data_IF_599452493717
#
_entry.id   IF_599452493717
#
_cell.length_a   1.000
_cell.length_b   1.000
_cell.length_c   1.000
_cell.angle_alpha   90.00
_cell.angle_beta   90.00
_cell.angle_gamma   90.00
#
_symmetry.space_group_name_H-M   'P 1'
#
loop_
_entity.id
_entity.type
_entity.pdbx_description
1 polymer ?
#
# COMPACT_ATOMS: atom_id res chain seq x y z
N UNK A 1 -30.78 -9.25 -7.73
CA UNK A 1 -30.69 -8.24 -5.91
C UNK A 1 -29.36 -7.60 -5.98
N UNK A 2 -29.08 -6.51 -5.38
CA UNK A 2 -27.61 -6.16 -5.06
C UNK A 2 -26.83 -6.71 -4.26
N UNK A 3 -25.67 -6.73 -4.28
CA UNK A 3 -24.62 -7.65 -3.65
C UNK A 3 -24.42 -7.05 -1.99
N UNK A 4 -24.22 -8.25 -1.48
CA UNK A 4 -23.72 -7.96 -0.08
C UNK A 4 -22.87 -6.83 0.27
N UNK A 5 -21.69 -6.80 -0.29
CA UNK A 5 -20.58 -5.92 -0.68
C UNK A 5 -21.32 -4.08 -0.81
N UNK A 6 -22.34 -4.01 -2.18
CA UNK A 6 -22.92 -2.92 -2.28
C UNK A 6 -24.05 -2.16 -1.26
N UNK A 7 -24.75 -3.25 -0.40
CA UNK A 7 -25.55 -2.75 0.66
C UNK A 7 -25.05 -2.33 1.72
N UNK A 8 -23.54 -3.30 2.35
CA UNK A 8 -23.05 -2.59 3.28
C UNK A 8 -22.09 -0.84 2.80
N UNK A 9 -22.14 -1.06 1.57
CA UNK A 9 -21.58 0.53 1.25
C UNK A 9 -22.84 1.64 1.50
N UNK A 10 -23.58 0.94 1.39
CA UNK A 10 -24.82 2.19 0.86
C UNK A 10 -25.26 2.61 2.62
N UNK A 11 -25.50 1.49 3.17
CA UNK A 11 -25.82 1.74 4.76
C UNK A 11 -24.25 2.24 5.38
N UNK A 12 -23.17 2.57 5.25
CA UNK A 12 -21.94 3.74 5.70
C UNK A 12 -22.15 4.95 5.03
N UNK A 13 -22.86 4.65 3.74
CA UNK A 13 -22.65 6.82 3.27
C UNK A 13 -23.91 7.07 3.88
N UNK A 14 -24.86 6.48 4.25
CA UNK A 14 -26.10 7.02 4.94
C UNK A 14 -25.68 7.14 6.29
N UNK A 15 -24.76 7.10 6.99
CA UNK A 15 -24.54 6.98 8.55
C UNK A 15 -24.24 8.35 9.04
N UNK A 16 -23.70 9.02 7.67
CA UNK A 16 -22.97 10.54 7.53
C UNK A 16 -24.10 11.45 7.71
N UNK A 17 -25.43 10.95 7.18
CA UNK A 17 -26.59 12.19 6.80
C UNK A 17 -26.52 12.75 8.24
N UNK A 18 -26.06 13.92 8.55
CA UNK A 18 -26.28 14.79 9.85
C UNK A 18 -26.87 16.10 8.99
N UNK A 19 -27.95 16.14 10.12
CA UNK A 19 -28.79 17.17 10.23
C UNK A 19 -28.30 18.37 10.64
N UNK A 20 -27.80 19.66 9.67
CA UNK A 20 -27.01 20.76 10.69
C UNK A 20 -28.04 21.58 11.09
N UNK A 21 -28.26 21.20 12.53
CA UNK A 21 -28.94 22.11 12.98
C UNK A 21 -27.75 23.70 14.07
N UNK A 22 -28.52 24.36 13.84
CA UNK A 22 -28.12 25.90 13.94
C UNK A 22 -28.60 26.67 15.48
N UNK A 23 -27.37 26.52 16.75
CA UNK A 23 -28.22 26.57 18.12
C UNK A 23 -27.34 27.68 18.66
N UNK A 24 -27.98 28.59 19.03
CA UNK A 24 -27.65 29.99 19.40
C UNK A 24 -26.69 29.63 20.94
N UNK A 25 -26.39 31.24 21.57
CA UNK A 25 -25.72 31.12 22.42
C UNK A 25 -26.02 30.21 23.79
N UNK A 26 -26.95 30.23 24.02
CA UNK A 26 -28.05 29.78 25.14
C UNK A 26 -28.59 28.27 24.62
N UNK A 27 -28.21 27.52 23.59
CA UNK A 27 -28.19 26.52 23.48
C UNK A 27 -29.42 25.93 22.36
N UNK A 28 -30.19 26.84 22.38
CA UNK A 28 -31.42 26.67 21.70
C UNK A 28 -31.68 26.64 20.24
N UNK A 29 -32.07 25.31 19.38
CA UNK A 29 -32.30 25.16 18.17
C UNK A 29 -32.76 26.65 17.18
N UNK A 30 -32.04 27.29 16.19
CA UNK A 30 -32.57 28.64 15.87
C UNK A 30 -33.04 28.39 14.45
N UNK A 31 -33.83 28.61 13.67
CA UNK A 31 -33.91 29.02 12.19
C UNK A 31 -32.83 29.73 11.45
N UNK A 32 -32.17 28.52 10.56
CA UNK A 32 -31.61 29.31 9.41
C UNK A 32 -31.25 31.02 9.17
N UNK A 33 -30.65 31.55 9.66
CA UNK A 33 -30.75 33.39 8.81
C UNK A 33 -30.90 32.94 6.98
N UNK A 34 -31.84 33.83 6.78
CA UNK A 34 -32.21 33.96 5.30
C UNK A 34 -30.75 34.08 4.30
N UNK A 35 -30.80 33.32 3.32
CA UNK A 35 -29.61 33.33 2.75
C UNK A 35 -29.46 34.83 2.39
N UNK A 36 -28.48 35.83 2.47
CA UNK A 36 -28.24 37.08 2.18
C UNK A 36 -27.05 37.91 2.73
N UNK A 37 -26.60 37.20 3.70
CA UNK A 37 -25.29 37.84 3.60
C UNK A 37 -23.83 37.09 3.50
N UNK A 38 -23.02 37.49 2.76
CA UNK A 38 -21.38 36.76 2.70
C UNK A 38 -20.67 37.43 3.90
N UNK A 39 -20.82 36.13 4.96
CA UNK A 39 -19.87 36.31 5.71
C UNK A 39 -18.36 36.01 4.95
N UNK A 40 -17.84 36.81 4.97
CA UNK A 40 -16.05 37.29 4.85
C UNK A 40 -15.54 35.98 5.22
N UNK A 41 -14.94 35.29 4.01
CA UNK A 41 -13.26 35.12 4.21
C UNK A 41 -12.62 34.72 5.42
N UNK A 42 -13.36 33.05 5.79
CA UNK A 42 -12.24 32.56 6.47
C UNK A 42 -11.25 31.77 5.45
N UNK A 43 -10.21 31.77 5.15
CA UNK A 43 -9.19 30.61 4.62
C UNK A 43 -9.14 29.32 5.40
N UNK A 44 -9.53 28.06 4.26
CA UNK A 44 -9.87 26.43 4.48
C UNK A 44 -9.19 26.37 5.49
N UNK A 45 -8.64 25.93 6.66
CA UNK A 45 -8.22 24.74 7.76
C UNK A 45 -7.98 23.78 6.78
N UNK A 46 -7.09 23.37 6.43
CA UNK A 46 -6.52 22.20 6.44
C UNK A 46 -7.00 21.21 7.48
N UNK A 47 -8.15 20.06 7.34
CA UNK A 47 -8.24 19.26 8.07
C UNK A 47 -7.26 18.29 8.08
N UNK A 48 -5.94 18.42 8.64
CA UNK A 48 -5.44 16.90 9.20
C UNK A 48 -6.07 15.85 9.65
N UNK A 49 -6.49 15.01 8.99
CA UNK A 49 -6.95 13.43 9.44
C UNK A 49 -7.18 12.50 8.48
N UNK A 50 -6.63 11.70 8.81
CA UNK A 50 -7.52 10.03 8.07
C UNK A 50 -7.48 9.47 7.26
N UNK A 51 -6.11 8.62 7.28
CA UNK A 51 -5.44 7.57 5.98
C UNK A 51 -6.78 7.01 4.95
N UNK A 52 -6.65 8.34 3.74
CA UNK A 52 -7.53 7.54 2.59
C UNK A 52 -6.87 6.49 2.01
N UNK A 53 -7.23 5.32 2.18
CA UNK A 53 -7.13 4.24 1.46
C UNK A 53 -7.83 4.47 -0.27
N UNK A 54 -7.10 4.87 -1.14
CA UNK A 54 -7.74 4.61 -2.07
C UNK A 54 -8.35 6.28 -2.88
N UNK A 55 -6.63 6.71 -3.72
CA UNK A 55 -6.41 8.28 -4.20
C UNK A 55 -6.63 7.53 -5.53
N UNK A 56 -7.09 6.53 -6.40
CA UNK A 56 -7.47 6.69 -7.83
C UNK A 56 -7.28 7.91 -8.14
N UNK A 57 -6.06 8.51 -9.12
CA UNK A 57 -5.93 9.58 -9.75
C UNK A 57 -5.01 10.88 -9.12
N UNK A 58 -4.45 10.19 -8.35
CA UNK A 58 -3.07 12.03 -8.28
C UNK A 58 -1.94 11.46 -9.60
N UNK A 59 -1.34 12.40 -10.29
CA UNK A 59 -0.43 12.75 -10.75
C UNK A 59 0.96 11.63 -10.97
N UNK A 60 0.58 11.00 -11.90
CA UNK A 60 1.59 10.08 -12.61
C UNK A 60 2.87 10.81 -12.87
N UNK A 61 3.74 11.38 -11.85
CA UNK A 61 5.10 11.60 -11.86
C UNK A 61 5.70 10.35 -12.72
N UNK A 62 6.52 10.55 -13.54
CA UNK A 62 7.05 9.49 -14.61
C UNK A 62 7.27 8.12 -14.08
N UNK A 63 6.42 7.74 -14.77
CA UNK A 63 6.33 6.54 -13.72
C UNK A 63 7.35 5.59 -13.91
N UNK A 64 8.32 5.31 -13.34
CA UNK A 64 9.49 4.43 -13.35
C UNK A 64 9.38 3.45 -14.21
N UNK A 65 10.01 3.57 -15.14
CA UNK A 65 9.42 1.97 -16.02
C UNK A 65 10.32 0.78 -15.24
N UNK A 66 9.70 -0.18 -15.27
CA UNK A 66 9.74 -1.38 -14.43
C UNK A 66 10.57 -2.24 -15.12
N UNK A 67 12.09 -2.11 -14.52
CA UNK A 67 13.08 -3.03 -15.32
C UNK A 67 12.82 -4.33 -15.22
N UNK A 68 12.84 -4.81 -16.32
CA UNK A 68 12.23 -6.27 -16.48
C UNK A 68 12.59 -7.67 -15.16
N UNK A 69 11.63 -8.41 -14.91
CA UNK A 69 12.28 -9.02 -14.28
C UNK A 69 13.42 -9.55 -14.36
N UNK A 70 15.11 -9.64 -13.20
CA UNK A 70 16.17 -10.23 -14.08
C UNK A 70 16.15 -11.16 -12.73
N UNK A 71 17.10 -12.37 -13.40
CA UNK A 71 17.50 -13.40 -12.13
C UNK A 71 18.27 -12.26 -11.29
N UNK A 72 19.24 -11.64 -11.80
CA UNK A 72 20.03 -10.76 -11.37
C UNK A 72 19.92 -10.09 -10.24
N UNK A 73 18.48 -9.39 -10.06
CA UNK A 73 17.88 -8.90 -9.04
C UNK A 73 17.25 -9.62 -7.90
N UNK A 74 17.08 -10.94 -8.45
CA UNK A 74 16.38 -11.97 -7.25
C UNK A 74 17.22 -12.37 -6.56
N UNK A 75 18.82 -12.83 -7.26
CA UNK A 75 20.02 -13.31 -6.49
C UNK A 75 20.65 -11.84 -5.58
N UNK A 76 20.60 -10.76 -6.04
CA UNK A 76 20.98 -9.42 -4.94
C UNK A 76 20.13 -9.54 -3.92
N UNK A 77 18.62 -9.42 -3.95
CA UNK A 77 17.75 -9.76 -2.72
C UNK A 77 17.87 -10.79 -1.89
N UNK A 78 17.81 -12.44 -2.17
CA UNK A 78 18.49 -13.12 -2.06
C UNK A 78 18.99 -13.21 -0.80
N UNK A 79 20.54 -12.57 -1.48
CA UNK A 79 21.64 -12.14 -0.80
C UNK A 79 21.80 -11.45 0.19
N UNK A 80 20.36 -10.71 0.62
CA UNK A 80 20.42 -9.77 1.89
C UNK A 80 19.59 -10.58 2.75
N UNK A 81 19.42 -11.98 2.67
CA UNK A 81 18.93 -12.76 3.79
C UNK A 81 19.90 -13.60 4.06
N UNK A 82 21.15 -13.83 3.27
CA UNK A 82 21.70 -14.61 4.03
C UNK A 82 22.87 -14.18 5.50
N UNK A 83 22.91 -12.83 5.90
CA UNK A 83 23.34 -12.88 6.64
C UNK A 83 22.27 -12.74 8.05
N UNK A 84 20.86 -12.68 7.83
CA UNK A 84 20.11 -13.24 8.52
C UNK A 84 19.82 -14.64 8.93
N UNK A 85 20.13 -15.22 7.99
CA UNK A 85 19.42 -16.98 7.81
C UNK A 85 20.82 -17.53 8.85
N UNK A 86 22.64 -16.86 8.64
CA UNK A 86 23.57 -16.84 9.29
C UNK A 86 23.20 -16.52 10.60
N UNK A 87 22.83 -15.49 11.49
CA UNK A 87 22.32 -15.49 12.60
C UNK A 87 21.96 -16.63 13.41
N UNK A 88 20.63 -16.78 12.56
CA UNK A 88 19.58 -17.55 12.89
C UNK A 88 20.31 -18.68 13.31
N UNK A 89 20.74 -19.26 12.20
CA UNK A 89 21.89 -21.19 12.28
C UNK A 89 22.46 -20.25 13.53
N UNK A 90 23.63 -19.88 13.51
CA UNK A 90 24.71 -19.45 14.65
C UNK A 90 23.84 -19.82 15.88
N UNK A 91 22.57 -19.09 16.32
CA UNK A 91 22.08 -18.98 17.74
C UNK A 91 21.13 -20.66 17.67
N UNK A 92 20.87 -21.22 16.48
CA UNK A 92 19.70 -22.51 17.14
C UNK A 92 21.11 -23.66 16.95
N UNK A 93 21.91 -23.70 15.64
CA UNK A 93 23.06 -24.80 15.69
C UNK A 93 24.38 -24.19 16.49
N UNK A 94 24.50 -23.82 17.79
CA UNK A 94 25.87 -23.23 18.63
C UNK A 94 26.66 -24.18 18.67
N UNK A 95 26.03 -25.46 19.05
CA UNK A 95 27.61 -26.78 18.90
C UNK A 95 28.00 -27.65 17.59
N UNK A 96 26.77 -27.17 16.08
CA UNK A 96 27.24 -27.45 14.87
C UNK A 96 28.93 -26.83 14.12
N UNK A 97 29.67 -27.30 13.60
CA UNK A 97 30.60 -26.56 13.02
C UNK A 97 30.33 -25.75 12.14
N UNK A 98 31.00 -23.96 12.04
CA UNK A 98 30.58 -23.20 11.76
C UNK A 98 30.49 -23.70 9.75
N UNK A 99 31.05 -24.32 9.25
CA UNK A 99 30.87 -24.86 7.93
C UNK A 99 29.49 -25.40 7.52
N UNK A 100 28.92 -25.83 8.83
CA UNK A 100 27.66 -26.78 8.68
C UNK A 100 26.85 -25.06 8.95
N UNK A 101 26.51 -24.42 9.38
CA UNK A 101 26.11 -23.06 9.93
C UNK A 101 26.11 -22.03 8.42
N UNK A 102 26.78 -22.14 7.71
CA UNK A 102 27.26 -21.48 6.68
C UNK A 102 26.66 -21.68 5.17
N UNK A 103 26.86 -23.47 5.63
CA UNK A 103 26.36 -24.17 4.43
C UNK A 103 24.47 -24.41 4.38
N UNK A 104 23.78 -24.31 4.91
CA UNK A 104 22.51 -24.11 5.76
C UNK A 104 22.14 -22.80 5.41
N UNK A 105 22.66 -22.22 6.13
CA UNK A 105 22.72 -20.60 6.13
C UNK A 105 22.16 -20.44 4.24
N UNK A 106 23.50 -20.84 3.12
CA UNK A 106 23.47 -20.13 1.76
C UNK A 106 22.42 -21.25 1.25
N UNK A 107 22.41 -22.38 1.37
CA UNK A 107 20.71 -23.48 1.05
C UNK A 107 19.31 -22.68 1.40
N UNK A 108 19.64 -22.69 2.32
CA UNK A 108 17.87 -21.70 2.82
C UNK A 108 17.92 -20.81 1.89
N UNK A 109 18.77 -19.56 1.90
CA UNK A 109 18.89 -18.38 1.13
C UNK A 109 18.86 -18.25 -0.53
N UNK A 110 18.91 -19.32 -0.85
CA UNK A 110 18.95 -20.03 -2.26
C UNK A 110 17.68 -20.81 -2.54
N UNK A 111 16.78 -21.21 -1.45
CA UNK A 111 15.46 -21.57 -1.89
C UNK A 111 14.58 -20.54 -2.18
N UNK A 112 14.83 -18.87 -1.20
CA UNK A 112 14.49 -17.86 -1.56
C UNK A 112 14.64 -17.09 -2.57
N UNK A 113 15.66 -17.77 -3.74
CA UNK A 113 15.73 -16.90 -5.08
C UNK A 113 14.49 -17.51 -6.37
N UNK A 114 14.08 -18.43 -6.30
CA UNK A 114 12.68 -18.75 -7.02
C UNK A 114 11.31 -18.04 -6.60
N UNK A 115 11.34 -17.98 -5.00
CA UNK A 115 10.13 -17.31 -4.97
C UNK A 115 10.33 -15.82 -5.06
N UNK A 116 11.83 -15.24 -4.89
CA UNK A 116 11.82 -13.99 -4.83
C UNK A 116 12.17 -13.62 -6.51
N UNK A 117 11.95 -14.28 -7.66
CA UNK A 117 11.97 -14.26 -8.95
C UNK A 117 10.11 -14.22 -9.55
N UNK A 118 9.24 -15.13 -8.70
CA UNK A 118 8.07 -15.06 -8.68
C UNK A 118 7.13 -13.95 -8.19
N UNK A 119 7.71 -13.55 -6.84
CA UNK A 119 7.46 -11.71 -6.45
C UNK A 119 7.82 -10.99 -7.33
N UNK A 120 9.25 -10.67 -8.28
CA UNK A 120 8.90 -9.82 -9.05
C UNK A 120 8.52 -10.18 -10.36
N UNK A 121 8.25 -11.50 -11.03
CA UNK A 121 7.29 -11.46 -11.82
C UNK A 121 6.08 -10.80 -11.63
N UNK A 122 5.14 -11.04 -10.67
CA UNK A 122 3.66 -10.77 -10.41
C UNK A 122 4.15 -9.26 -10.13
N UNK A 123 4.85 -8.77 -9.64
CA UNK A 123 4.84 -7.16 -9.25
C UNK A 123 5.23 -6.68 -10.70
N UNK A 124 6.21 -6.92 -11.69
CA UNK A 124 6.33 -6.57 -13.27
C UNK A 124 5.28 -6.90 -13.69
N UNK A 125 3.86 -8.00 -13.66
CA UNK A 125 2.87 -8.27 -14.37
C UNK A 125 1.83 -7.46 -14.37
N UNK A 126 1.68 -6.60 -12.59
CA UNK A 126 1.15 -5.87 -12.07
C UNK A 126 1.04 -4.74 -12.51
N UNK A 127 2.30 -3.96 -12.12
CA UNK A 127 3.01 -2.76 -13.59
C UNK A 127 1.96 -2.41 -14.92
N UNK A 128 2.89 -4.07 -15.60
CA UNK A 128 2.17 -3.50 -17.22
C UNK A 128 0.84 -3.57 -17.05
N UNK A 129 -0.68 -4.25 -16.13
CA UNK A 129 -1.89 -3.57 -16.47
C UNK A 129 -2.02 -2.57 -15.92
N UNK A 130 -1.26 -1.66 -15.17
CA UNK A 130 -1.38 -0.41 -14.48
C UNK A 130 -1.57 0.36 -15.56
N UNK A 131 0.00 0.33 -15.91
CA UNK A 131 1.16 1.28 -16.98
C UNK A 131 0.28 1.09 -18.32
N UNK A 132 -0.36 0.00 -18.38
CA UNK A 132 -1.23 0.35 -20.51
C UNK A 132 0.37 -0.30 -20.82
N UNK A 133 1.51 -0.55 -20.56
CA UNK A 133 2.82 -0.64 -21.66
C UNK A 133 2.40 -2.03 -21.62
N UNK A 134 2.85 -2.77 -23.11
CA UNK A 134 2.63 -3.66 -23.78
C UNK A 134 3.90 -4.32 -23.14
N UNK A 135 4.03 -5.63 -23.03
CA UNK A 135 5.43 -5.95 -22.96
C UNK A 135 6.27 -5.69 -23.51
N UNK A 136 7.64 -5.35 -23.33
CA UNK A 136 8.54 -5.38 -24.33
C UNK A 136 8.89 -6.35 -25.44
N UNK A 137 8.72 -6.41 -26.49
CA UNK A 137 8.81 -7.74 -27.07
C UNK A 137 10.29 -8.21 -27.54
N UNK A 138 10.35 -9.25 -26.90
CA UNK A 138 12.14 -9.82 -26.62
C UNK A 138 12.48 -10.45 -28.37
N UNK A 139 13.63 -9.38 -28.83
CA UNK A 139 14.17 -10.14 -29.99
C UNK A 139 14.79 -10.44 -29.58
#
# INVERSE_FOLDING_TARGET
MSSRKQRRRRAKERRHEYEYVYVDETGHEVEPPPEGTPERDRPPRRAANGGKAGARGKRAGPVREAKPPSWNRSLRRAALFLPLFFIVFSLVNKHEPIAQRVGLSVLYSALFIPLTYLMDRTAYRTYLRRSGQQPAAKR
#
